data_IF_901791902638
#
_entry.id   IF_901791902638
#
_cell.length_a   1.000
_cell.length_b   1.000
_cell.length_c   1.000
_cell.angle_alpha   90.00
_cell.angle_beta   90.00
_cell.angle_gamma   90.00
#
_symmetry.space_group_name_H-M   'P 1'
#
loop_
_entity.id
_entity.type
_entity.pdbx_description
1 polymer ?
#
# COMPACT_ATOMS: atom_id res chain seq x y z
N UNK A 1 62.48 -38.49 17.30
CA UNK A 1 62.70 -38.48 15.82
C UNK A 1 62.71 -36.79 15.90
N UNK A 2 63.23 -35.74 16.42
CA UNK A 2 64.99 -35.25 15.87
C UNK A 2 64.26 -34.21 14.81
N UNK A 3 64.36 -32.49 15.49
CA UNK A 3 64.84 -31.70 15.38
C UNK A 3 65.30 -30.95 14.06
N UNK A 4 65.24 -29.31 14.09
CA UNK A 4 66.36 -28.61 13.86
C UNK A 4 65.77 -27.33 14.48
N UNK A 5 66.25 -26.90 15.51
CA UNK A 5 66.61 -24.87 15.21
C UNK A 5 67.80 -24.69 15.05
N UNK A 6 67.88 -23.11 14.01
CA UNK A 6 68.64 -22.67 13.52
C UNK A 6 68.99 -21.70 13.02
N UNK A 7 69.59 -19.69 14.50
CA UNK A 7 69.87 -18.72 13.30
C UNK A 7 69.54 -17.98 12.02
N UNK A 8 69.25 -16.69 12.14
CA UNK A 8 70.64 -16.09 11.75
C UNK A 8 69.54 -14.29 12.44
N UNK A 9 70.78 -13.96 13.36
CA UNK A 9 70.25 -12.81 13.76
C UNK A 9 71.44 -12.04 13.70
N UNK A 10 71.13 -10.50 13.08
CA UNK A 10 72.44 -9.61 13.23
C UNK A 10 72.57 -9.05 11.78
N UNK A 11 72.06 -7.51 11.92
CA UNK A 11 73.11 -6.52 12.11
C UNK A 11 72.22 -5.31 12.76
N UNK A 12 73.28 -4.45 13.42
CA UNK A 12 72.28 -3.71 14.13
C UNK A 12 72.81 -2.27 13.80
N UNK A 13 72.84 -1.06 14.11
CA UNK A 13 73.04 0.50 14.28
C UNK A 13 72.65 1.33 12.75
N UNK A 14 72.18 2.23 13.55
CA UNK A 14 72.40 3.63 13.52
C UNK A 14 71.44 4.11 14.50
N UNK A 15 71.41 4.42 15.82
CA UNK A 15 70.75 5.61 16.28
C UNK A 15 71.43 7.13 15.79
N UNK A 16 69.64 7.75 16.09
CA UNK A 16 70.15 9.44 16.09
C UNK A 16 68.81 10.54 16.25
N UNK A 17 68.85 10.35 17.57
CA UNK A 17 68.79 11.30 18.55
C UNK A 17 67.40 12.51 17.76
N UNK A 18 66.13 12.42 18.26
CA UNK A 18 65.57 13.49 18.50
C UNK A 18 65.58 15.73 18.06
N UNK A 19 64.55 16.33 18.72
CA UNK A 19 63.46 16.22 19.63
C UNK A 19 61.88 16.74 19.38
N UNK A 20 61.28 16.88 20.29
CA UNK A 20 59.89 17.49 20.17
C UNK A 20 59.91 18.78 20.39
N UNK A 21 58.63 19.63 20.21
CA UNK A 21 58.27 20.34 20.76
C UNK A 21 56.48 20.83 20.18
N UNK A 22 55.70 20.80 20.86
CA UNK A 22 54.75 21.28 21.48
C UNK A 22 54.54 22.82 21.40
N UNK A 23 53.21 23.32 21.13
CA UNK A 23 52.47 24.25 21.40
C UNK A 23 51.16 24.20 21.18
N UNK A 24 50.07 24.52 22.27
CA UNK A 24 48.61 24.76 22.46
C UNK A 24 48.67 26.35 22.33
N UNK A 25 47.86 27.21 21.77
CA UNK A 25 46.90 28.43 22.07
C UNK A 25 45.69 27.76 21.83
N UNK A 26 44.89 28.21 22.96
CA UNK A 26 43.66 28.63 23.37
C UNK A 26 42.95 29.86 22.63
N UNK A 27 42.01 30.51 22.39
CA UNK A 27 41.25 31.35 22.15
C UNK A 27 39.80 31.11 21.92
N UNK A 28 38.91 31.82 22.41
CA UNK A 28 37.19 31.86 22.09
C UNK A 28 36.82 32.44 21.04
N UNK A 29 36.05 31.99 20.47
CA UNK A 29 34.47 32.68 19.91
C UNK A 29 34.66 33.92 18.84
N UNK A 30 33.05 34.22 18.42
CA UNK A 30 32.32 33.31 17.66
C UNK A 30 32.20 33.88 16.21
N UNK A 31 31.13 33.12 15.86
CA UNK A 31 29.94 33.83 14.41
C UNK A 31 30.84 33.07 13.11
N UNK A 32 30.13 32.34 12.36
CA UNK A 32 29.35 32.26 11.35
C UNK A 32 28.40 31.35 10.86
N UNK A 33 27.35 31.11 11.51
CA UNK A 33 26.06 30.32 10.78
C UNK A 33 26.03 30.66 9.35
N UNK A 34 26.38 29.59 8.61
CA UNK A 34 25.85 30.26 7.45
C UNK A 34 24.55 29.87 7.22
N UNK A 35 23.86 30.46 6.75
CA UNK A 35 22.70 30.16 6.55
C UNK A 35 22.50 29.54 5.32
N UNK A 36 21.48 28.85 4.47
CA UNK A 36 21.67 27.64 3.86
C UNK A 36 21.27 28.88 2.48
N UNK A 37 22.25 29.13 1.81
CA UNK A 37 22.47 29.67 0.55
C UNK A 37 21.14 29.21 -0.29
N UNK A 38 19.96 30.07 0.01
CA UNK A 38 18.99 30.10 -0.86
C UNK A 38 19.58 30.27 -2.77
N UNK A 39 18.92 28.61 -3.41
CA UNK A 39 19.69 28.93 -4.89
C UNK A 39 19.27 30.30 -5.69
N UNK A 40 20.41 30.39 -6.31
CA UNK A 40 20.20 31.71 -7.02
C UNK A 40 19.08 31.12 -8.15
N UNK A 41 18.05 32.63 -8.26
CA UNK A 41 16.93 32.25 -9.03
C UNK A 41 17.89 31.43 -10.61
N UNK A 42 17.28 30.41 -10.66
CA UNK A 42 17.32 29.71 -11.76
C UNK A 42 16.84 30.64 -13.27
N UNK A 43 17.78 30.67 -14.07
CA UNK A 43 17.31 31.17 -15.56
C UNK A 43 15.85 30.81 -15.90
N UNK A 44 15.29 32.15 -16.39
CA UNK A 44 14.02 31.88 -16.64
C UNK A 44 13.41 31.13 -17.71
N UNK A 45 14.03 30.58 -18.70
CA UNK A 45 14.45 29.57 -20.05
C UNK A 45 14.11 27.87 -18.92
N UNK A 46 14.67 27.57 -17.81
CA UNK A 46 14.75 26.91 -16.94
C UNK A 46 13.29 26.89 -16.09
N UNK A 47 12.35 27.73 -15.97
CA UNK A 47 11.06 27.72 -15.10
C UNK A 47 10.65 26.71 -15.34
N UNK A 48 9.89 26.39 -17.07
CA UNK A 48 9.13 25.34 -16.87
C UNK A 48 9.78 24.16 -16.99
N UNK A 49 10.74 23.80 -16.62
CA UNK A 49 11.65 22.72 -16.55
C UNK A 49 11.72 22.28 -14.98
N UNK A 50 11.87 23.43 -13.56
CA UNK A 50 11.85 23.41 -12.68
C UNK A 50 10.25 23.23 -12.29
N UNK A 51 9.28 23.53 -13.16
CA UNK A 51 7.52 23.15 -12.92
C UNK A 51 7.48 22.01 -13.36
N UNK A 52 8.08 21.15 -14.53
CA UNK A 52 8.32 19.83 -14.76
C UNK A 52 8.87 18.91 -13.92
N UNK A 53 9.90 18.83 -13.20
CA UNK A 53 10.74 18.87 -12.57
C UNK A 53 9.90 18.47 -11.04
N UNK A 54 9.24 19.39 -10.85
CA UNK A 54 8.03 19.19 -9.47
C UNK A 54 6.86 18.11 -9.75
N UNK A 55 6.23 18.52 -11.04
CA UNK A 55 5.73 17.35 -11.31
C UNK A 55 6.03 16.14 -11.27
N UNK A 56 7.09 15.49 -11.89
CA UNK A 56 7.59 14.69 -11.71
C UNK A 56 8.05 14.07 -10.09
N UNK A 57 8.72 15.13 -9.22
CA UNK A 57 9.04 14.63 -7.88
C UNK A 57 7.25 13.82 -7.28
N UNK A 58 6.70 15.29 -7.83
CA UNK A 58 5.17 15.10 -7.39
C UNK A 58 4.58 13.33 -7.04
N UNK A 59 4.89 13.34 -8.86
CA UNK A 59 4.11 12.13 -9.32
C UNK A 59 5.33 10.41 -9.02
N UNK A 60 6.19 10.56 -8.10
CA UNK A 60 7.46 9.50 -7.85
C UNK A 60 6.51 8.71 -6.20
N UNK A 61 5.47 9.38 -6.08
CA UNK A 61 5.05 9.05 -4.80
C UNK A 61 3.53 9.13 -5.15
N UNK A 62 2.42 7.69 -4.66
CA UNK A 62 1.19 7.96 -4.76
C UNK A 62 0.60 8.84 -4.12
N UNK A 63 -0.96 9.58 -4.50
CA UNK A 63 -1.31 10.61 -3.53
C UNK A 63 -2.03 10.14 -2.25
N UNK A 64 -1.78 8.67 -2.52
CA UNK A 64 -2.72 8.21 -1.19
C UNK A 64 -1.49 8.09 -0.01
N UNK A 65 0.27 7.49 -1.01
CA UNK A 65 0.89 7.91 -0.11
C UNK A 65 1.72 9.18 0.60
N UNK A 66 1.13 9.85 -0.35
CA UNK A 66 2.17 11.96 0.31
C UNK A 66 0.72 11.69 1.78
N UNK A 67 -0.81 11.85 0.96
CA UNK A 67 -1.29 11.70 2.08
C UNK A 67 -1.29 11.43 3.94
N UNK A 68 -1.05 9.62 3.35
CA UNK A 68 -0.70 8.94 4.82
C UNK A 68 0.70 9.65 5.64
N UNK A 69 1.77 9.81 4.63
CA UNK A 69 2.79 10.45 5.24
C UNK A 69 2.76 11.78 5.91
N UNK A 70 1.82 12.50 5.05
CA UNK A 70 1.67 13.87 5.80
C UNK A 70 0.91 13.50 7.34
N UNK A 71 -0.07 12.72 7.53
CA UNK A 71 -0.62 12.24 8.37
C UNK A 71 0.35 11.90 9.54
N UNK A 72 1.13 10.74 9.19
CA UNK A 72 1.97 10.09 10.31
C UNK A 72 2.97 11.55 10.90
N UNK A 73 3.25 12.24 9.50
CA UNK A 73 4.23 13.47 10.08
C UNK A 73 3.52 14.63 11.44
N UNK A 74 2.68 14.71 10.84
CA UNK A 74 1.95 15.57 12.11
C UNK A 74 1.39 14.32 12.94
N UNK A 75 1.41 14.03 13.21
CA UNK A 75 1.46 12.89 14.36
C UNK A 75 2.39 13.17 14.78
N UNK A 76 3.54 12.45 14.76
CA UNK A 76 4.96 12.25 15.14
C UNK A 76 5.40 14.18 15.92
N UNK A 77 5.07 15.12 14.68
CA UNK A 77 5.15 16.62 15.41
C UNK A 77 4.39 17.11 16.47
N UNK A 78 3.19 16.24 16.28
CA UNK A 78 2.12 16.71 17.17
C UNK A 78 2.78 16.11 18.75
N UNK A 79 3.39 14.80 18.69
CA UNK A 79 3.73 13.99 19.84
C UNK A 79 4.93 14.53 20.47
N UNK A 80 5.94 15.07 19.50
CA UNK A 80 7.10 15.84 20.16
C UNK A 80 6.69 16.86 20.65
N UNK A 81 5.90 17.86 20.26
CA UNK A 81 5.43 19.20 20.90
C UNK A 81 4.48 18.84 22.33
N UNK A 82 3.86 17.45 22.84
CA UNK A 82 3.28 17.11 24.10
C UNK A 82 4.23 16.54 24.82
N UNK A 83 5.23 16.10 24.39
CA UNK A 83 7.00 15.78 24.95
C UNK A 83 7.71 17.47 25.58
N UNK A 84 7.25 18.59 24.97
CA UNK A 84 8.17 19.44 24.88
C UNK A 84 9.81 19.00 23.79
N UNK A 85 9.31 18.08 23.06
CA UNK A 85 10.65 17.86 22.05
C UNK A 85 10.10 18.74 20.69
N UNK A 86 11.56 19.32 20.27
CA UNK A 86 11.32 19.49 18.67
C UNK A 86 11.73 18.46 17.36
N UNK A 87 11.17 18.29 16.89
CA UNK A 87 10.55 17.34 15.79
C UNK A 87 11.75 17.43 14.74
N UNK A 88 12.40 18.55 14.93
CA UNK A 88 13.55 18.43 13.69
C UNK A 88 14.57 20.04 14.53
N UNK A 89 16.27 19.32 14.42
CA UNK A 89 16.33 18.26 13.91
C UNK A 89 16.59 17.07 14.37
N UNK A 90 16.09 15.72 12.98
CA UNK A 90 15.68 14.56 13.89
C UNK A 90 16.69 14.05 14.50
N UNK A 91 16.54 13.89 15.41
CA UNK A 91 17.20 12.74 16.71
C UNK A 91 16.52 10.95 17.00
N UNK A 92 17.81 10.14 16.53
CA UNK A 92 17.13 8.88 16.42
C UNK A 92 16.37 8.64 17.54
N UNK A 93 17.10 9.11 19.10
CA UNK A 93 16.65 8.46 20.05
C UNK A 93 15.07 8.96 20.71
N UNK A 94 14.75 10.75 20.19
CA UNK A 94 13.64 11.37 20.23
C UNK A 94 12.50 10.02 19.21
N UNK A 95 13.24 9.86 17.97
CA UNK A 95 12.08 8.91 17.78
C UNK A 95 12.04 7.12 17.87
N UNK A 96 13.29 7.09 18.34
CA UNK A 96 12.79 5.45 19.23
C UNK A 96 11.72 5.61 20.86
N UNK A 97 11.90 6.65 21.21
CA UNK A 97 11.08 6.93 22.14
C UNK A 97 9.64 6.90 21.87
N UNK A 98 9.62 7.60 19.98
CA UNK A 98 7.83 7.68 20.04
C UNK A 98 7.27 6.66 18.98
N UNK A 99 8.16 5.87 18.71
CA UNK A 99 8.08 3.96 18.16
C UNK A 99 7.60 3.33 19.18
N UNK A 100 8.06 3.68 20.39
CA UNK A 100 8.05 2.83 22.11
C UNK A 100 6.32 3.43 22.41
N UNK A 101 6.28 4.28 22.28
CA UNK A 101 4.91 5.36 22.75
C UNK A 101 3.70 4.59 21.88
N UNK A 102 4.29 4.89 20.57
CA UNK A 102 3.12 3.86 19.67
C UNK A 102 2.85 2.50 19.69
N UNK A 103 3.78 1.63 20.44
CA UNK A 103 3.59 0.51 20.93
C UNK A 103 3.21 0.27 21.84
N UNK A 104 3.61 1.00 22.78
CA UNK A 104 2.49 0.62 24.10
C UNK A 104 1.14 1.56 24.12
N UNK A 105 0.91 2.52 23.18
CA UNK A 105 -0.55 2.98 23.55
C UNK A 105 -0.59 4.36 23.89
N UNK A 106 0.24 5.07 24.44
CA UNK A 106 1.16 6.21 24.69
C UNK A 106 1.13 7.32 23.89
N UNK A 107 1.35 7.33 22.76
CA UNK A 107 1.87 8.22 21.60
C UNK A 107 0.16 9.60 21.82
N UNK A 108 -1.04 8.74 21.90
CA UNK A 108 -2.22 9.47 21.96
C UNK A 108 -3.24 9.01 23.06
N UNK A 109 -3.79 10.07 23.69
CA UNK A 109 -4.59 9.62 24.80
C UNK A 109 -5.83 9.09 24.17
N UNK A 110 -5.98 7.92 25.19
CA UNK A 110 -7.19 7.10 24.89
C UNK A 110 -7.31 6.26 22.82
N UNK A 111 -5.86 6.21 22.50
CA UNK A 111 -5.82 5.47 21.41
C UNK A 111 -5.29 4.35 22.04
N UNK A 112 -5.41 3.18 21.06
CA UNK A 112 -4.88 1.50 21.23
C UNK A 112 -3.51 1.70 20.44
N UNK A 113 -2.88 0.74 21.25
CA UNK A 113 -1.41 0.42 20.51
C UNK A 113 -1.97 0.34 19.23
N UNK A 114 -0.31 0.87 18.48
CA UNK A 114 -0.20 1.06 16.78
C UNK A 114 0.41 -0.76 16.74
N UNK A 115 -0.52 -1.17 15.59
CA UNK A 115 0.49 -2.28 14.87
C UNK A 115 1.87 -1.87 14.27
N UNK A 116 2.63 -3.20 14.48
CA UNK A 116 4.13 -3.25 13.87
C UNK A 116 3.93 -2.55 12.75
N UNK A 117 2.89 -2.76 11.49
CA UNK A 117 2.52 -2.03 9.79
C UNK A 117 2.70 -1.00 10.45
N UNK A 118 1.95 -0.49 11.04
CA UNK A 118 1.63 1.20 11.16
C UNK A 118 2.56 1.97 11.63
N UNK A 119 3.38 1.44 12.78
CA UNK A 119 5.01 1.99 12.90
C UNK A 119 5.92 2.01 11.89
N UNK A 120 5.89 1.18 11.37
CA UNK A 120 6.85 1.16 10.59
C UNK A 120 6.46 2.25 8.88
N UNK A 121 5.39 2.08 8.95
CA UNK A 121 4.89 3.33 7.96
C UNK A 121 5.35 4.15 8.57
N UNK A 122 5.07 5.09 9.60
CA UNK A 122 5.23 5.97 10.56
C UNK A 122 6.95 6.26 10.07
N UNK A 123 7.90 5.46 11.00
CA UNK A 123 9.06 5.73 10.43
C UNK A 123 9.03 5.99 9.17
N UNK A 124 8.81 5.12 7.95
CA UNK A 124 9.27 5.74 6.89
C UNK A 124 8.65 7.10 6.95
N UNK A 125 7.82 7.54 6.47
CA UNK A 125 7.29 8.67 6.63
C UNK A 125 8.18 10.04 7.74
N UNK A 126 8.34 9.85 8.74
CA UNK A 126 9.05 10.66 9.38
C UNK A 126 10.68 10.20 8.87
N UNK A 127 11.18 9.53 8.51
CA UNK A 127 12.64 9.61 7.56
C UNK A 127 12.19 10.16 5.73
N UNK A 128 11.14 10.17 5.32
CA UNK A 128 10.94 10.68 3.86
C UNK A 128 11.17 12.37 4.09
N UNK A 129 9.88 13.21 5.52
CA UNK A 129 9.76 13.91 5.78
C UNK A 129 11.26 14.63 5.55
N UNK A 130 12.09 14.05 6.53
CA UNK A 130 13.55 14.57 6.37
C UNK A 130 14.37 14.90 5.42
N UNK A 131 14.30 13.55 4.19
CA UNK A 131 14.92 13.73 3.33
C UNK A 131 14.17 15.13 2.75
N UNK A 132 13.13 14.97 2.37
CA UNK A 132 12.58 16.28 1.70
C UNK A 132 12.70 17.76 2.95
N UNK A 133 13.25 17.64 3.24
CA UNK A 133 13.95 18.99 3.94
C UNK A 133 15.59 18.87 4.35
N UNK A 134 16.39 17.69 3.36
CA UNK A 134 17.85 18.10 3.24
C UNK A 134 18.42 17.34 4.42
N UNK A 135 17.52 16.96 5.47
CA UNK A 135 18.02 16.04 6.76
C UNK A 135 18.12 14.55 6.24
N UNK A 136 18.84 13.95 6.68
CA UNK A 136 18.98 12.54 6.63
C UNK A 136 18.77 11.78 8.33
N UNK A 137 17.82 10.55 8.55
CA UNK A 137 17.45 9.94 9.37
C UNK A 137 17.56 8.50 9.07
N UNK A 138 19.34 7.67 9.82
CA UNK A 138 19.35 6.68 10.04
C UNK A 138 18.21 5.77 10.26
N UNK A 139 17.44 5.01 9.94
CA UNK A 139 16.74 4.16 10.41
C UNK A 139 17.83 2.99 10.94
N UNK A 140 18.60 2.38 10.61
CA UNK A 140 20.20 1.40 10.86
C UNK A 140 20.45 1.85 12.65
N UNK A 141 20.36 3.64 12.75
CA UNK A 141 20.93 3.84 14.21
C UNK A 141 20.31 2.54 15.37
N UNK A 142 21.14 2.40 16.27
CA UNK A 142 20.43 1.83 17.36
C UNK A 142 19.54 2.19 18.05
N UNK A 143 19.28 3.51 18.13
CA UNK A 143 18.40 3.55 18.87
C UNK A 143 16.60 3.33 18.45
N UNK A 144 16.75 3.22 17.17
CA UNK A 144 15.27 2.75 16.49
C UNK A 144 15.58 1.61 16.08
N UNK A 145 16.48 0.57 15.63
CA UNK A 145 16.81 -0.34 14.69
C UNK A 145 16.83 -1.41 15.79
N UNK A 146 17.25 -1.37 17.40
CA UNK A 146 17.00 -1.82 18.51
C UNK A 146 15.72 -1.68 18.85
N UNK A 147 14.90 -0.87 19.08
CA UNK A 147 13.62 -0.53 19.58
C UNK A 147 12.32 -1.24 18.82
N UNK A 148 12.94 -0.91 17.13
CA UNK A 148 11.96 -1.87 16.49
C UNK A 148 11.99 -3.27 16.66
N UNK A 149 13.13 -3.58 16.85
CA UNK A 149 13.34 -5.40 16.93
C UNK A 149 12.79 -5.74 17.85
N UNK A 150 12.40 -5.46 18.88
CA UNK A 150 12.15 -5.44 20.16
C UNK A 150 10.30 -5.42 20.01
N UNK A 151 10.10 -4.60 19.27
CA UNK A 151 8.28 -3.78 19.19
C UNK A 151 8.04 -5.21 18.60
N UNK A 152 8.42 -5.92 17.03
CA UNK A 152 8.79 -6.72 16.11
C UNK A 152 8.20 -8.12 16.95
N UNK A 153 9.41 -8.35 17.77
CA UNK A 153 9.43 -9.90 18.50
C UNK A 153 8.39 -9.66 19.51
N UNK A 154 7.96 -8.49 20.48
CA UNK A 154 6.97 -8.70 21.63
C UNK A 154 5.37 -8.75 20.82
N UNK A 155 5.24 -7.84 19.62
CA UNK A 155 3.99 -7.86 19.16
C UNK A 155 3.76 -7.80 17.37
N UNK A 156 4.91 -8.55 16.88
CA UNK A 156 4.48 -8.62 15.80
C UNK A 156 3.14 -10.05 15.74
N UNK A 157 2.03 -9.91 14.92
CA UNK A 157 0.81 -10.68 15.08
C UNK A 157 1.06 -10.57 13.82
N UNK A 158 0.39 -12.29 12.98
CA UNK A 158 0.54 -12.40 11.36
C UNK A 158 -1.00 -11.53 10.88
N UNK A 159 -0.16 -10.91 10.08
CA UNK A 159 -1.40 -9.86 9.90
C UNK A 159 -3.42 -10.32 9.18
N UNK A 160 -4.10 -9.71 10.20
CA UNK A 160 -5.54 -10.38 9.80
C UNK A 160 -5.69 -9.70 8.82
N UNK A 161 -5.90 -11.19 7.80
CA UNK A 161 -6.94 -10.76 6.24
C UNK A 161 -8.18 -10.85 6.00
N UNK A 162 -8.89 -10.02 5.50
CA UNK A 162 -10.13 -9.84 4.91
C UNK A 162 -10.83 -11.07 4.61
N UNK A 163 -11.91 -11.52 5.11
CA UNK A 163 -12.56 -12.52 4.61
C UNK A 163 -12.51 -12.38 3.08
N UNK A 164 -12.43 -13.59 2.66
CA UNK A 164 -12.67 -13.66 0.90
C UNK A 164 -13.92 -14.23 0.79
N UNK A 165 -14.25 -13.24 -0.53
CA UNK A 165 -15.80 -13.29 -0.67
C UNK A 165 -15.98 -14.70 -1.97
N UNK A 166 -16.18 -15.85 -1.61
CA UNK A 166 -16.32 -16.87 -2.56
C UNK A 166 -17.40 -16.79 -3.74
N UNK A 167 -17.59 -17.48 -4.74
CA UNK A 167 -18.38 -17.37 -5.81
C UNK A 167 -19.76 -17.40 -5.24
N UNK A 168 -20.29 -18.26 -4.30
CA UNK A 168 -21.86 -18.42 -3.58
C UNK A 168 -21.77 -17.05 -2.51
N UNK A 169 -21.03 -16.39 -1.52
CA UNK A 169 -21.04 -15.30 -1.30
C UNK A 169 -21.86 -14.13 -2.32
N UNK A 170 -20.83 -14.30 -3.30
CA UNK A 170 -21.04 -13.41 -4.47
C UNK A 170 -22.79 -13.44 -5.10
N UNK A 171 -22.76 -14.40 -5.84
CA UNK A 171 -24.24 -14.83 -5.54
C UNK A 171 -25.32 -14.47 -5.24
N UNK A 172 -25.25 -14.66 -3.71
CA UNK A 172 -25.65 -13.57 -2.70
C UNK A 172 -25.84 -12.52 -2.34
N UNK A 173 -25.01 -11.95 -2.53
CA UNK A 173 -24.39 -10.26 -2.39
C UNK A 173 -25.22 -9.87 -3.57
N UNK A 174 -25.00 -10.17 -5.44
CA UNK A 174 -26.10 -9.86 -6.15
C UNK A 174 -27.45 -10.09 -5.91
N UNK A 175 -27.73 -11.39 -5.51
CA UNK A 175 -29.40 -11.09 -4.93
C UNK A 175 -29.67 -10.13 -4.28
N UNK A 176 -28.86 -9.35 -3.42
CA UNK A 176 -29.70 -8.04 -2.34
C UNK A 176 -29.64 -6.88 -3.47
N UNK A 177 -29.20 -6.54 -4.46
CA UNK A 177 -28.98 -5.49 -5.67
C UNK A 177 -30.48 -5.40 -6.13
N UNK A 178 -31.38 -4.42 -6.05
CA UNK A 178 -31.81 -3.74 -7.14
C UNK A 178 -31.87 -3.63 -8.52
N UNK A 179 -32.46 -4.72 -9.38
CA UNK A 179 -32.13 -4.95 -10.67
C UNK A 179 -32.52 -4.01 -11.71
N UNK A 180 -33.81 -3.67 -11.48
CA UNK A 180 -34.54 -2.40 -12.19
C UNK A 180 -33.44 -0.71 -11.90
N UNK A 181 -32.85 -0.30 -11.13
CA UNK A 181 -32.53 0.97 -10.95
C UNK A 181 -30.98 0.88 -11.94
N UNK A 182 -30.52 2.10 -12.02
CA UNK A 182 -29.31 2.30 -12.56
C UNK A 182 -28.16 2.19 -11.06
N UNK A 183 -27.93 2.22 -10.03
CA UNK A 183 -27.91 1.89 -8.91
C UNK A 183 -27.62 0.73 -8.55
N UNK A 184 -28.42 -0.54 -8.80
CA UNK A 184 -28.24 -2.34 -8.78
C UNK A 184 -27.56 -2.40 -10.06
N UNK A 185 -27.48 -1.76 -11.20
CA UNK A 185 -26.91 -2.00 -12.78
C UNK A 185 -25.19 -1.88 -12.11
N UNK A 186 -25.02 -0.75 -11.99
CA UNK A 186 -23.79 -0.21 -11.26
C UNK A 186 -23.03 -1.18 -10.83
N UNK A 187 -23.96 -1.23 -9.04
CA UNK A 187 -23.05 -2.08 -8.36
C UNK A 187 -22.63 -3.71 -8.56
N UNK A 188 -24.18 -4.10 -9.37
CA UNK A 188 -23.24 -5.73 -9.85
C UNK A 188 -22.39 -5.17 -10.47
N UNK A 189 -22.15 -4.23 -11.79
CA UNK A 189 -20.84 -4.36 -12.49
C UNK A 189 -19.86 -4.71 -11.29
N UNK A 190 -19.76 -3.35 -10.33
CA UNK A 190 -18.51 -3.23 -9.95
C UNK A 190 -17.76 -4.60 -9.14
N UNK A 191 -19.14 -5.29 -8.37
CA UNK A 191 -18.91 -6.61 -8.08
C UNK A 191 -18.06 -7.70 -8.67
N UNK A 192 -19.01 -7.84 -9.79
CA UNK A 192 -18.63 -8.68 -10.84
C UNK A 192 -17.37 -8.71 -11.48
N UNK A 193 -16.91 -7.35 -11.83
CA UNK A 193 -15.34 -7.33 -12.52
C UNK A 193 -14.25 -7.10 -11.42
N UNK A 194 -14.82 -6.65 -10.28
CA UNK A 194 -14.12 -6.49 -8.50
C UNK A 194 -13.49 -8.12 -8.43
N UNK A 195 -14.72 -9.15 -9.00
CA UNK A 195 -14.05 -10.11 -8.43
C UNK A 195 -13.67 -10.91 -9.52
N UNK A 196 -14.29 -11.17 -10.27
CA UNK A 196 -13.05 -11.57 -11.88
C UNK A 196 -12.28 -10.97 -12.45
N UNK A 197 -11.80 -9.86 -12.10
CA UNK A 197 -10.53 -9.39 -12.35
C UNK A 197 -9.73 -9.48 -11.10
N UNK A 198 -10.08 -9.69 -9.98
CA UNK A 198 -9.30 -9.85 -9.00
C UNK A 198 -8.85 -7.90 -8.84
N UNK A 199 -9.65 -6.80 -9.23
CA UNK A 199 -9.36 -5.83 -8.76
C UNK A 199 -9.02 -4.86 -7.82
N UNK A 200 -7.93 -3.92 -7.14
CA UNK A 200 -8.33 -3.04 -5.91
C UNK A 200 -9.04 -1.74 -6.10
N UNK A 201 -9.79 -1.80 -4.88
CA UNK A 201 -10.96 -0.60 -5.03
C UNK A 201 -11.10 0.81 -6.26
N UNK A 202 -9.30 1.07 -6.08
CA UNK A 202 -8.56 2.17 -6.80
C UNK A 202 -9.14 2.03 -8.18
N UNK A 203 -8.38 1.01 -8.64
CA UNK A 203 -8.38 0.03 -9.58
C UNK A 203 -9.82 0.20 -10.47
N UNK A 204 -10.81 -0.62 -9.68
CA UNK A 204 -12.07 -0.44 -10.39
C UNK A 204 -12.92 0.89 -10.59
N UNK A 205 -12.44 2.01 -9.22
CA UNK A 205 -13.12 3.44 -9.82
C UNK A 205 -12.11 3.87 -10.65
N UNK A 206 -10.93 3.90 -10.99
CA UNK A 206 -10.56 4.55 -11.96
C UNK A 206 -10.28 3.77 -13.52
N UNK A 207 -11.33 3.40 -13.72
CA UNK A 207 -11.27 2.55 -15.17
C UNK A 207 -12.09 3.73 -15.98
N UNK A 208 -11.77 3.91 -17.14
CA UNK A 208 -12.05 4.43 -17.82
C UNK A 208 -13.00 3.71 -19.06
N UNK A 209 -13.74 4.41 -20.28
CA UNK A 209 -14.13 3.88 -21.07
C UNK A 209 -13.25 3.38 -22.42
N UNK A 210 -12.23 4.21 -22.41
CA UNK A 210 -11.54 4.27 -23.33
C UNK A 210 -9.90 4.96 -22.94
N UNK A 211 -8.96 4.92 -23.36
CA UNK A 211 -7.53 5.19 -23.12
C UNK A 211 -7.76 6.71 -23.34
N UNK A 212 -6.59 7.71 -22.34
CA UNK A 212 -6.53 8.69 -22.22
C UNK A 212 -7.23 9.67 -22.35
N UNK A 213 -8.98 8.89 -21.60
CA UNK A 213 -9.83 9.97 -21.57
C UNK A 213 -10.57 10.84 -20.58
N UNK A 214 -9.31 10.31 -19.66
CA UNK A 214 -9.55 11.39 -18.07
C UNK A 214 -7.67 11.45 -17.72
N UNK A 215 -7.64 12.27 -16.69
CA UNK A 215 -6.26 12.87 -16.07
C UNK A 215 -6.09 12.18 -15.16
N UNK A 216 -6.75 11.78 -14.24
CA UNK A 216 -7.35 10.61 -13.08
C UNK A 216 -7.67 9.47 -13.54
N UNK A 217 -7.22 8.51 -14.73
CA UNK A 217 -7.32 7.66 -15.11
C UNK A 217 -6.31 6.65 -14.71
N UNK A 218 -6.85 5.54 -13.65
CA UNK A 218 -5.79 4.86 -13.98
C UNK A 218 -5.88 3.62 -14.68
N UNK A 219 -6.52 3.18 -15.71
CA UNK A 219 -6.77 2.11 -16.60
C UNK A 219 -8.47 2.26 -17.43
N UNK A 220 -8.04 1.33 -18.46
CA UNK A 220 -9.07 1.87 -19.72
C UNK A 220 -10.08 0.07 -19.70
N UNK A 221 -11.04 -0.07 -20.39
CA UNK A 221 -11.85 -1.52 -20.60
C UNK A 221 -12.13 -0.96 -21.66
N UNK A 222 -11.90 -2.67 -22.41
CA UNK A 222 -11.67 -2.74 -24.02
C UNK A 222 -12.91 -4.32 -23.81
N UNK A 223 -14.07 -4.09 -24.92
CA UNK A 223 -15.26 -5.05 -24.80
C UNK A 223 -14.79 -5.62 -25.83
N UNK A 224 -14.78 -7.14 -25.83
CA UNK A 224 -14.63 -8.33 -26.87
C UNK A 224 -15.44 -9.19 -26.80
N UNK A 225 -16.35 -10.09 -27.81
CA UNK A 225 -16.94 -11.21 -28.13
C UNK A 225 -16.98 -12.02 -26.99
N UNK A 226 -15.68 -12.37 -26.27
CA UNK A 226 -15.57 -13.09 -25.35
C UNK A 226 -15.41 -12.90 -23.68
N UNK A 227 -15.35 -11.72 -23.92
CA UNK A 227 -15.23 -11.08 -22.19
C UNK A 227 -14.34 -9.57 -22.68
N UNK A 228 -13.65 -9.29 -21.67
CA UNK A 228 -13.17 -7.96 -21.10
C UNK A 228 -11.52 -7.96 -20.87
N UNK A 229 -11.26 -6.74 -22.05
CA UNK A 229 -9.62 -6.60 -21.84
C UNK A 229 -9.38 -5.18 -20.94
N UNK A 230 -8.73 -5.31 -19.45
CA UNK A 230 -8.81 -4.25 -19.08
C UNK A 230 -7.32 -3.84 -18.63
N UNK A 231 -6.79 -2.81 -18.85
CA UNK A 231 -5.72 -2.39 -19.07
C UNK A 231 -5.11 -1.29 -17.62
N UNK A 232 -4.91 -1.65 -16.87
CA UNK A 232 -4.60 -1.08 -15.52
C UNK A 232 -2.88 -0.79 -14.85
N UNK A 233 -3.12 0.36 -14.58
CA UNK A 233 -1.81 1.01 -14.05
C UNK A 233 -1.89 0.68 -12.61
N UNK A 234 -1.01 -0.69 -11.88
CA UNK A 234 -0.72 -0.63 -10.84
C UNK A 234 0.21 -0.16 -10.08
N UNK A 235 0.84 -0.69 -8.64
CA UNK A 235 2.07 -0.12 -8.00
C UNK A 235 3.62 -0.61 -8.92
N UNK A 236 3.50 -1.52 -10.07
CA UNK A 236 4.69 -2.13 -10.35
C UNK A 236 4.48 -1.59 -11.83
N UNK A 237 3.77 -0.40 -12.53
CA UNK A 237 3.67 -0.38 -13.73
C UNK A 237 2.14 -1.05 -14.51
N UNK A 238 2.38 -1.31 -15.84
CA UNK A 238 1.01 -1.07 -16.37
C UNK A 238 0.99 -2.83 -16.28
N UNK A 239 -0.45 -2.95 -16.56
CA UNK A 239 -0.82 -4.77 -16.91
C UNK A 239 -1.80 -5.28 -17.02
N UNK A 240 -2.30 -6.27 -18.25
CA UNK A 240 -3.53 -5.98 -18.20
C UNK A 240 -4.22 -7.38 -17.72
N UNK A 241 -5.72 -7.32 -17.50
CA UNK A 241 -6.33 -8.48 -16.77
C UNK A 241 -7.96 -8.97 -17.47
N UNK A 242 -7.44 -10.18 -18.30
CA UNK A 242 -8.86 -10.24 -19.04
C UNK A 242 -9.60 -10.85 -18.65
N UNK A 243 -11.51 -10.95 -18.43
CA UNK A 243 -12.03 -11.25 -18.09
C UNK A 243 -13.03 -12.06 -18.94
N UNK A 244 -13.16 -13.12 -18.61
CA UNK A 244 -14.06 -14.18 -19.71
C UNK A 244 -15.43 -13.79 -19.37
N UNK A 245 -16.21 -13.99 -20.47
CA UNK A 245 -17.49 -14.03 -20.33
C UNK A 245 -18.19 -15.20 -19.11
N UNK A 246 -18.80 -14.92 -18.50
CA UNK A 246 -19.32 -15.69 -17.69
C UNK A 246 -20.61 -16.62 -18.32
N UNK A 247 -20.64 -18.21 -17.28
CA UNK A 247 -21.70 -18.77 -17.94
C UNK A 247 -23.21 -18.77 -17.61
N UNK A 248 -23.76 -17.84 -16.85
CA UNK A 248 -24.69 -17.05 -17.18
C UNK A 248 -24.72 -15.85 -16.79
N UNK A 249 -25.79 -15.02 -17.75
CA UNK A 249 -26.12 -13.70 -17.79
C UNK A 249 -26.33 -12.72 -16.38
N UNK A 250 -26.98 -13.44 -15.31
CA UNK A 250 -27.20 -12.85 -14.25
C UNK A 250 -25.95 -12.86 -13.46
N UNK A 251 -24.79 -13.72 -13.83
CA UNK A 251 -23.23 -13.45 -13.04
C UNK A 251 -21.96 -13.20 -14.06
N UNK A 252 -22.51 -12.81 -15.00
CA UNK A 252 -21.56 -12.28 -16.28
C UNK A 252 -21.32 -11.28 -15.85
N UNK A 253 -20.07 -11.05 -16.24
CA UNK A 253 -19.20 -9.44 -15.50
C UNK A 253 -19.59 -8.69 -16.77
N UNK A 254 -19.51 -9.39 -18.57
CA UNK A 254 -19.42 -8.57 -19.39
C UNK A 254 -20.58 -8.18 -19.55
N UNK A 255 -22.20 -9.08 -19.45
CA UNK A 255 -23.21 -8.95 -19.78
C UNK A 255 -23.99 -7.32 -18.94
N UNK A 256 -22.89 -7.62 -17.67
CA UNK A 256 -23.43 -6.41 -15.93
C UNK A 256 -22.56 -5.05 -16.60
N UNK A 257 -21.70 -5.06 -17.25
CA UNK A 257 -20.65 -3.81 -17.75
C UNK A 257 -21.08 -3.45 -19.21
N UNK A 258 -21.84 -4.43 -19.91
CA UNK A 258 -22.36 -3.67 -21.30
C UNK A 258 -23.77 -3.13 -20.74
N UNK A 259 -25.08 -3.89 -20.05
CA UNK A 259 -26.10 -3.30 -19.15
C UNK A 259 -25.58 -2.11 -18.59
N UNK A 260 -24.69 -1.88 -17.47
CA UNK A 260 -24.82 -0.76 -17.06
C UNK A 260 -24.41 0.34 -17.77
N UNK A 261 -23.56 0.54 -18.85
CA UNK A 261 -22.84 1.32 -19.89
C UNK A 261 -24.36 1.96 -20.64
N UNK A 262 -24.81 0.65 -21.74
CA UNK A 262 -25.98 1.36 -22.29
C UNK A 262 -27.18 1.22 -21.47
N UNK A 263 -27.42 1.25 -20.10
CA UNK A 263 -28.70 2.06 -19.05
C UNK A 263 -27.99 3.50 -18.65
N UNK A 264 -27.13 3.45 -18.32
CA UNK A 264 -26.30 4.92 -18.05
C UNK A 264 -25.96 6.05 -18.92
N UNK A 265 -26.18 5.63 -20.53
CA UNK A 265 -25.86 6.41 -21.36
C UNK A 265 -24.43 6.53 -21.92
N UNK A 266 -23.18 6.26 -20.93
CA UNK A 266 -22.21 6.12 -21.29
C UNK A 266 -21.29 6.24 -22.32
N UNK A 267 -21.12 6.94 -22.68
CA UNK A 267 -20.22 7.18 -24.24
C UNK A 267 -18.62 7.56 -24.06
N UNK A 268 -17.94 8.31 -22.87
CA UNK A 268 -16.83 8.64 -22.50
C UNK A 268 -16.50 8.48 -21.03
N UNK A 269 -15.12 8.39 -20.93
CA UNK A 269 -14.62 8.97 -19.22
C UNK A 269 -15.27 7.71 -18.78
N UNK A 270 -15.04 8.23 -17.26
CA UNK A 270 -15.16 7.59 -16.34
C UNK A 270 -16.23 5.94 -16.42
N UNK A 271 -15.89 4.82 -16.00
CA UNK A 271 -17.05 3.79 -16.02
C UNK A 271 -17.71 3.69 -14.98
N UNK A 272 -17.34 3.91 -13.93
CA UNK A 272 -18.20 3.72 -12.58
C UNK A 272 -18.02 5.40 -12.33
N UNK A 273 -19.57 5.87 -12.08
CA UNK A 273 -19.86 7.09 -11.61
C UNK A 273 -20.97 7.26 -10.80
N UNK A 274 -21.12 8.24 -9.64
CA UNK A 274 -22.04 7.88 -8.84
C UNK A 274 -23.56 8.38 -9.37
N UNK A 275 -24.39 7.74 -9.24
CA UNK A 275 -25.51 7.79 -9.30
C UNK A 275 -26.36 8.62 -8.50
N UNK A 276 -26.91 9.19 -8.52
CA UNK A 276 -28.12 10.17 -7.94
C UNK A 276 -29.62 10.18 -8.06
N UNK A 277 -30.81 10.82 -7.51
CA UNK A 277 -31.76 10.78 -7.86
C UNK A 277 -32.29 9.49 -7.61
N UNK A 278 -32.39 8.88 -6.19
CA UNK A 278 -32.66 8.03 -6.05
C UNK A 278 -32.70 6.41 -6.59
N UNK A 279 -31.16 6.74 -7.21
CA UNK A 279 -31.00 5.50 -8.13
C UNK A 279 -31.07 5.44 -9.64
N UNK A 280 -31.52 6.99 -10.25
CA UNK A 280 -32.35 7.07 -11.69
C UNK A 280 -31.40 7.66 -12.47
N UNK A 281 -30.32 8.43 -11.50
CA UNK A 281 -29.73 9.91 -12.26
C UNK A 281 -28.05 9.13 -12.53
N UNK A 282 -27.34 9.83 -13.36
CA UNK A 282 -25.54 9.43 -13.66
C UNK A 282 -25.45 10.93 -13.45
N UNK A 283 -24.48 11.05 -12.58
CA UNK A 283 -23.43 12.52 -12.32
C UNK A 283 -22.51 11.83 -13.29
N UNK A 284 -21.43 13.20 -13.81
CA UNK A 284 -20.85 13.40 -14.64
C UNK A 284 -19.05 13.05 -13.82
N UNK A 285 -18.99 12.79 -12.32
CA UNK A 285 -17.86 12.89 -12.00
C UNK A 285 -17.70 11.07 -11.86
N UNK A 286 -16.30 10.59 -11.28
CA UNK A 286 -16.16 9.36 -11.32
C UNK A 286 -16.77 8.72 -9.73
N UNK A 287 -16.60 7.59 -9.85
CA UNK A 287 -17.17 7.09 -8.60
C UNK A 287 -15.75 7.40 -7.21
N UNK A 288 -15.97 7.36 -6.09
CA UNK A 288 -14.60 7.62 -5.53
C UNK A 288 -14.85 5.96 -4.99
N UNK A 289 -13.26 5.61 -4.50
CA UNK A 289 -12.78 4.42 -3.97
C UNK A 289 -13.58 4.24 -2.61
N UNK A 290 -13.60 4.67 -1.49
CA UNK A 290 -14.54 4.58 -0.75
C UNK A 290 -16.08 3.71 -0.77
N UNK A 291 -16.80 4.43 -2.35
CA UNK A 291 -17.84 3.83 -2.15
C UNK A 291 -17.91 2.60 -3.11
N UNK A 292 -17.02 1.61 -3.83
CA UNK A 292 -16.84 0.42 -4.06
C UNK A 292 -16.44 -0.31 -2.82
N UNK A 293 -15.68 0.07 -1.75
CA UNK A 293 -15.31 -0.60 -0.69
C UNK A 293 -16.73 -0.43 0.62
N UNK A 294 -17.34 0.38 0.66
CA UNK A 294 -18.98 0.08 1.48
C UNK A 294 -19.88 -0.45 0.61
N UNK A 295 -19.57 -0.44 -0.65
CA UNK A 295 -20.98 -1.84 -1.67
C UNK A 295 -20.26 -3.07 -1.32
N UNK A 296 -19.10 -2.99 -1.17
CA UNK A 296 -18.84 -4.88 -0.85
C UNK A 296 -19.32 -4.68 0.93
N UNK A 297 -19.20 -4.18 1.66
CA UNK A 297 -19.71 -4.49 3.04
C UNK A 297 -21.23 -4.36 2.69
N UNK A 298 -21.88 -3.15 2.15
CA UNK A 298 -23.20 -3.53 2.55
C UNK A 298 -24.21 -4.28 2.09
N UNK A 299 -23.13 -5.15 0.57
CA UNK A 299 -24.12 -6.15 -0.06
C UNK A 299 -23.46 -7.37 1.21
N UNK A 300 -22.06 -7.72 1.46
CA UNK A 300 -22.22 -8.41 2.23
C UNK A 300 -23.07 -8.87 3.52
N UNK A 301 -23.07 -7.62 4.18
CA UNK A 301 -24.09 -7.77 5.38
C UNK A 301 -25.59 -7.84 4.71
N UNK A 302 -26.04 -7.20 3.90
CA UNK A 302 -27.60 -7.89 3.52
C UNK A 302 -27.76 -8.89 3.16
N UNK A 303 -26.65 -9.57 2.77
CA UNK A 303 -26.48 -10.97 2.18
C UNK A 303 -26.90 -11.81 3.27
N UNK A 304 -26.85 -11.61 4.23
CA UNK A 304 -26.58 -12.53 5.44
C UNK A 304 -24.96 -13.06 5.78
N UNK A 305 -24.00 -12.53 5.04
CA UNK A 305 -22.73 -13.39 5.29
C UNK A 305 -22.26 -13.27 6.97
N UNK A 306 -21.70 -14.52 7.52
CA UNK A 306 -21.71 -14.50 8.61
C UNK A 306 -23.04 -14.19 9.42
N UNK A 307 -24.09 -14.62 9.28
CA UNK A 307 -25.38 -14.10 10.25
C UNK A 307 -24.84 -14.77 11.25
N UNK A 308 -24.01 -15.70 12.13
CA UNK A 308 -23.48 -16.17 13.47
C UNK A 308 -23.03 -14.74 14.35
N UNK A 309 -22.46 -13.90 13.45
CA UNK A 309 -21.68 -12.88 14.05
C UNK A 309 -22.52 -11.61 14.83
N UNK A 310 -22.24 -10.95 15.39
CA UNK A 310 -22.55 -9.36 15.57
C UNK A 310 -22.36 -8.21 14.53
N UNK A 311 -22.93 -7.53 14.16
CA UNK A 311 -23.19 -6.88 12.96
C UNK A 311 -21.62 -6.06 12.78
N UNK A 312 -21.13 -5.49 13.86
CA UNK A 312 -19.82 -4.92 13.88
C UNK A 312 -18.62 -5.96 13.90
N UNK A 313 -19.12 -6.93 13.95
CA UNK A 313 -17.78 -7.91 13.35
C UNK A 313 -18.04 -8.33 12.00
N UNK A 314 -19.06 -8.54 11.49
CA UNK A 314 -19.35 -8.78 10.20
C UNK A 314 -18.49 -7.73 9.48
N UNK A 315 -18.81 -6.20 9.74
CA UNK A 315 -18.81 -5.71 9.15
C UNK A 315 -17.08 -4.90 9.05
N UNK A 316 -16.70 -5.43 10.17
CA UNK A 316 -15.25 -5.73 10.57
C UNK A 316 -13.98 -6.87 9.24
N UNK A 317 -14.60 -8.24 9.39
CA UNK A 317 -14.47 -9.12 8.72
C UNK A 317 -14.60 -8.71 6.59
N UNK A 318 -15.51 -7.85 6.57
CA UNK A 318 -15.27 -7.23 5.04
C UNK A 318 -15.00 -6.25 4.74
N UNK A 319 -14.06 -6.72 3.84
CA UNK A 319 -13.74 -4.69 2.92
C UNK A 319 -13.78 -5.15 1.23
N UNK A 320 -13.08 -4.01 0.65
CA UNK A 320 -12.95 -3.82 -0.69
C UNK A 320 -11.79 -4.50 -1.33
N UNK A 321 -10.89 -5.31 -0.58
CA UNK A 321 -9.98 -6.51 -0.92
C UNK A 321 -10.35 -7.85 -1.06
N UNK A 322 -11.72 -8.03 -0.30
CA UNK A 322 -12.67 -9.05 0.04
C UNK A 322 -12.79 -9.94 -1.58
N UNK A 323 -13.32 -9.31 -2.12
CA UNK A 323 -13.30 -9.73 -3.59
C UNK A 323 -12.10 -10.46 -4.70
N UNK A 324 -11.31 -9.49 -4.40
CA UNK A 324 -9.76 -10.26 -5.07
C UNK A 324 -9.28 -11.07 -4.07
N UNK A 325 -9.57 -10.85 -2.87
CA UNK A 325 -8.75 -12.13 -2.06
C UNK A 325 -10.38 -13.72 -2.07
N UNK A 326 -11.08 -13.24 -2.67
CA UNK A 326 -12.11 -14.17 -2.94
C UNK A 326 -11.81 -14.85 -4.28
N UNK A 327 -11.18 -14.40 -5.50
CA UNK A 327 -10.83 -14.81 -6.64
C UNK A 327 -9.30 -15.63 -6.33
N UNK A 328 -8.70 -14.91 -5.67
CA UNK A 328 -7.60 -15.92 -5.51
C UNK A 328 -7.43 -16.94 -4.74
N UNK A 329 -8.76 -16.82 -3.72
CA UNK A 329 -8.68 -18.12 -2.90
C UNK A 329 -9.46 -19.35 -3.74
N UNK A 330 -10.21 -18.61 -4.55
CA UNK A 330 -11.26 -19.82 -5.60
C UNK A 330 -10.93 -20.24 -6.85
N UNK A 331 -9.95 -19.23 -7.52
CA UNK A 331 -9.29 -20.05 -8.82
C UNK A 331 -8.45 -21.51 -8.53
N UNK A 332 -8.80 -22.50 -9.65
CA UNK A 332 -8.26 -23.95 -9.77
C UNK A 332 -7.28 -23.28 -10.70
N UNK A 333 -6.92 -22.49 -11.02
CA UNK A 333 -5.89 -22.21 -11.59
C UNK A 333 -4.00 -22.65 -11.22
N UNK A 334 -3.28 -22.79 -12.10
CA UNK A 334 -1.73 -22.43 -11.62
C UNK A 334 -1.15 -21.30 -10.79
N UNK A 335 -0.47 -21.29 -9.96
CA UNK A 335 0.05 -20.44 -9.40
C UNK A 335 0.37 -18.95 -10.02
N UNK A 336 1.27 -19.14 -11.09
CA UNK A 336 1.86 -17.88 -12.25
C UNK A 336 0.65 -17.35 -12.99
N UNK A 337 -0.61 -17.79 -13.00
CA UNK A 337 -1.85 -17.49 -13.56
C UNK A 337 -2.46 -16.29 -12.69
N UNK A 338 -2.55 -16.68 -11.78
CA UNK A 338 -3.36 -15.79 -10.26
C UNK A 338 -2.14 -14.82 -9.84
N UNK A 339 -0.76 -14.80 -9.78
CA UNK A 339 -0.18 -14.25 -10.05
C UNK A 339 0.58 -12.95 -10.70
N UNK A 340 0.19 -13.40 -12.38
CA UNK A 340 -0.08 -12.62 -13.56
C UNK A 340 -1.60 -11.28 -13.43
N UNK A 341 -2.59 -12.02 -13.47
CA UNK A 341 -3.95 -11.49 -12.63
C UNK A 341 -3.72 -10.92 -12.00
N UNK A 342 -3.46 -10.85 -10.73
CA UNK A 342 -3.05 -10.08 -9.60
C UNK A 342 -2.14 -9.17 -9.86
N UNK A 343 -1.08 -9.23 -10.75
CA UNK A 343 0.40 -8.49 -10.76
C UNK A 343 0.47 -8.62 -9.30
N UNK A 344 0.73 -9.21 -8.60
CA UNK A 344 1.93 -9.74 -7.27
C UNK A 344 3.10 -9.67 -7.69
N UNK A 345 3.76 -8.94 -6.76
CA UNK A 345 5.10 -8.79 -7.90
C UNK A 345 6.15 -9.90 -7.19
N UNK A 346 6.11 -10.66 -6.54
CA UNK A 346 6.85 -12.56 -5.89
C UNK A 346 5.51 -13.27 -6.12
N UNK A 347 5.89 -14.45 -6.20
CA UNK A 347 5.12 -15.97 -5.26
C UNK A 347 4.63 -15.37 -4.28
N UNK A 348 4.90 -15.35 -3.33
CA UNK A 348 5.11 -15.30 -1.77
C UNK A 348 3.63 -14.51 -1.78
N UNK A 349 3.67 -13.39 -2.25
CA UNK A 349 2.22 -12.53 -2.07
C UNK A 349 0.94 -13.49 -2.42
N UNK A 350 1.18 -14.54 -3.33
CA UNK A 350 0.36 -15.04 -4.25
C UNK A 350 -0.08 -16.26 -2.93
N UNK A 351 0.91 -16.95 -2.89
CA UNK A 351 1.05 -18.37 -2.02
C UNK A 351 0.21 -17.74 -0.46
N UNK A 352 0.12 -16.65 0.11
CA UNK A 352 -0.86 -16.27 1.38
C UNK A 352 -2.11 -16.62 0.96
N UNK A 353 -2.66 -16.62 -0.36
CA UNK A 353 -4.41 -16.79 -0.71
C UNK A 353 -4.25 -18.34 -0.66
N UNK A 354 -3.16 -18.76 -1.68
CA UNK A 354 -3.72 -20.66 -1.56
C UNK A 354 -3.49 -21.44 -0.74
N UNK A 355 -2.75 -21.29 0.16
CA UNK A 355 -1.98 -21.88 1.80
C UNK A 355 -3.71 -21.80 2.31
N UNK A 356 -4.84 -20.68 2.53
CA UNK A 356 -6.33 -21.27 2.87
C UNK A 356 -6.99 -22.20 2.22
N UNK A 357 -6.90 -21.91 0.71
CA UNK A 357 -7.74 -22.90 -0.31
C UNK A 357 -7.06 -24.33 -0.01
N UNK A 358 -5.54 -24.71 0.03
CA UNK A 358 -5.30 -26.01 0.14
C UNK A 358 -5.24 -26.29 1.68
N UNK A 359 -5.71 -25.78 2.58
CA UNK A 359 -5.49 -26.24 4.06
C UNK A 359 -6.19 -27.47 3.92
N UNK A 360 -5.54 -28.64 4.35
CA UNK A 360 -6.13 -29.73 4.60
C UNK A 360 -6.71 -30.66 3.51
N UNK A 361 -5.83 -30.11 2.43
CA UNK A 361 -6.34 -30.73 0.68
C UNK A 361 -4.84 -30.87 0.77
N UNK A 362 -4.13 -30.25 0.73
CA UNK A 362 -2.84 -31.43 0.41
C UNK A 362 -1.79 -30.98 2.04
N UNK A 363 -2.28 -32.32 2.27
CA UNK A 363 -1.67 -32.32 3.88
C UNK A 363 -0.60 -33.02 4.06
N UNK A 364 0.72 -32.55 4.75
CA UNK A 364 1.76 -33.70 4.69
C UNK A 364 1.38 -34.74 5.98
N UNK A 365 0.49 -34.69 6.91
CA UNK A 365 0.19 -35.47 7.31
C UNK A 365 -0.69 -36.78 6.97
N UNK A 366 -1.80 -36.86 5.83
CA UNK A 366 -2.26 -37.35 4.78
C UNK A 366 -1.06 -38.33 3.58
N UNK A 367 0.05 -37.39 3.36
CA UNK A 367 1.67 -37.40 2.26
C UNK A 367 2.20 -38.52 3.10
N UNK A 368 1.99 -38.34 4.55
CA UNK A 368 3.12 -39.11 5.84
C UNK A 368 1.95 -40.86 5.91
N UNK A 369 0.93 -40.80 5.67
CA UNK A 369 0.42 -42.08 5.78
C UNK A 369 -0.37 -41.97 7.21
N UNK A 370 -0.44 -40.99 8.23
CA UNK A 370 -1.30 -40.52 9.33
C UNK A 370 -2.48 -40.00 9.38
#
# INVERSE_FOLDING_TARGET
>A
MAQIVAQNRKNHAKETSAPSDSTAHSGDDPALVSAAESPSPLPGHLGDLADRARAYVEAASSANTRKAYASDWKHFSAWCRRQSLAPLPPDPHVVGLYITACASGTAERGVKANSVSTIERRLSAIAWNCTQRGLSLDRKDRAIATVMAGIRNRHAAPPRQKEAILPEDLIAMLETLERGTLRGLRDRAILLIGFAGGLRRSEITGLDLGRDQTEDGSGWIEILDKGLLLTLRGKTGWREVEIGRGSADTTCPLVAVESWISFAKLAKGPLFRRVTGRGKDVGPGPLKDKAAARLVKSAALAAGLHGDLGEEERAAKFSGHSLRAGLASSAEVDERHVQKQLGHASAEMTRKYQRRRDRFRVNLTKASGL
#
